data_IF_897899414109
#
_entry.id   IF_897899414109
#
_cell.length_a   1.000
_cell.length_b   1.000
_cell.length_c   1.000
_cell.angle_alpha   90.00
_cell.angle_beta   90.00
_cell.angle_gamma   90.00
#
_symmetry.space_group_name_H-M   'P 1'
#
loop_
_entity.id
_entity.type
_entity.pdbx_description
1 polymer ?
#
# COMPACT_ATOMS: atom_id res chain seq x y z
N UNK A 1 4.87 -11.81 -5.25
CA UNK A 1 5.14 -10.85 -5.17
C UNK A 1 5.62 -10.22 -4.55
N UNK A 2 4.91 -9.80 -2.81
CA UNK A 2 5.35 -9.02 -1.48
C UNK A 2 6.73 -9.59 -1.69
N UNK A 3 7.23 -10.83 -1.33
CA UNK A 3 8.12 -10.94 -0.82
C UNK A 3 9.65 -10.83 -1.89
N UNK A 4 9.08 -10.53 -3.47
CA UNK A 4 10.20 -10.42 -4.34
C UNK A 4 10.78 -8.22 -4.40
N UNK A 5 9.99 -7.84 -3.48
CA UNK A 5 9.35 -6.22 -3.62
C UNK A 5 10.07 -6.26 -2.50
N UNK A 6 10.42 -6.62 -1.27
CA UNK A 6 10.93 -6.84 -0.17
C UNK A 6 12.27 -7.24 -0.31
N UNK A 7 12.73 -8.39 -0.17
CA UNK A 7 13.82 -8.87 -0.34
C UNK A 7 14.44 -9.42 -1.33
N UNK A 8 13.91 -9.33 -2.12
CA UNK A 8 14.83 -9.76 -3.43
C UNK A 8 14.92 -10.96 -4.59
N UNK A 9 14.78 -11.50 -5.52
CA UNK A 9 14.65 -12.42 -6.18
C UNK A 9 15.02 -13.97 -5.47
N UNK A 10 16.45 -13.61 -5.14
CA UNK A 10 16.83 -14.54 -3.94
C UNK A 10 16.17 -15.24 -3.27
N UNK A 11 15.43 -14.20 -2.33
CA UNK A 11 14.39 -14.81 -1.59
C UNK A 11 12.99 -15.43 -1.80
N UNK A 12 12.95 -14.97 -3.51
CA UNK A 12 11.39 -16.02 -3.61
C UNK A 12 11.93 -16.81 -4.40
N UNK A 13 13.36 -17.44 -4.59
CA UNK A 13 13.55 -19.24 -4.71
C UNK A 13 13.86 -19.79 -3.10
N UNK A 14 14.34 -19.19 -2.18
CA UNK A 14 14.02 -19.93 -0.84
C UNK A 14 12.74 -20.24 -0.41
N UNK A 15 11.70 -19.23 -0.78
CA UNK A 15 10.12 -19.26 -0.50
C UNK A 15 9.81 -20.36 -1.61
N UNK A 16 9.94 -20.48 -2.80
CA UNK A 16 9.76 -21.17 -3.63
C UNK A 16 9.71 -23.04 -3.25
N UNK A 17 11.22 -23.07 -2.73
CA UNK A 17 11.75 -24.25 -2.74
C UNK A 17 10.81 -24.88 -1.37
N UNK A 18 10.54 -23.94 -0.45
CA UNK A 18 9.53 -24.52 0.79
C UNK A 18 8.17 -24.83 0.67
N UNK A 19 7.67 -24.25 -0.35
CA UNK A 19 6.73 -23.74 -1.16
C UNK A 19 6.16 -25.54 -1.78
N UNK A 20 7.19 -26.15 -2.55
CA UNK A 20 7.69 -27.29 -3.18
C UNK A 20 7.20 -28.42 -2.53
N UNK A 21 8.37 -28.16 -1.23
CA UNK A 21 8.52 -29.48 -0.80
C UNK A 21 9.02 -28.90 0.94
N UNK A 22 7.90 -28.83 2.11
CA UNK A 22 7.75 -28.59 3.07
C UNK A 22 8.77 -29.65 3.60
N UNK A 23 8.98 -28.99 5.18
CA UNK A 23 9.42 -29.48 6.07
C UNK A 23 10.95 -29.43 6.11
N UNK A 24 11.81 -28.93 4.97
CA UNK A 24 13.05 -29.06 4.48
C UNK A 24 13.74 -28.22 5.88
N UNK A 25 15.07 -28.68 6.09
CA UNK A 25 16.05 -28.48 6.73
C UNK A 25 17.33 -27.44 6.44
N UNK A 26 17.84 -26.46 7.27
CA UNK A 26 18.37 -25.70 6.67
C UNK A 26 19.40 -26.25 5.72
N UNK A 27 20.23 -27.45 5.78
CA UNK A 27 21.59 -27.86 5.09
C UNK A 27 20.81 -28.49 3.70
N UNK A 28 19.28 -29.17 3.38
CA UNK A 28 18.41 -29.53 2.44
C UNK A 28 18.39 -28.36 1.87
N UNK A 29 18.15 -27.05 2.20
CA UNK A 29 17.66 -25.96 1.40
C UNK A 29 18.15 -25.02 0.65
N UNK A 30 19.88 -25.40 1.21
CA UNK A 30 21.11 -24.68 1.14
C UNK A 30 21.63 -25.49 -0.44
N UNK A 31 21.11 -26.53 0.04
CA UNK A 31 21.47 -27.29 -1.23
C UNK A 31 20.26 -27.17 -2.74
N UNK A 32 19.04 -27.23 -2.31
CA UNK A 32 18.18 -26.52 -2.84
C UNK A 32 18.40 -25.51 -3.79
N UNK A 33 18.67 -24.15 -3.09
CA UNK A 33 18.53 -23.22 -3.78
C UNK A 33 19.65 -22.69 -4.31
N UNK A 34 21.18 -22.97 -4.40
CA UNK A 34 22.36 -22.94 -5.18
C UNK A 34 22.43 -21.59 -5.07
N UNK A 35 22.04 -21.18 -3.50
CA UNK A 35 22.53 -19.45 -2.93
C UNK A 35 23.84 -20.11 -1.60
N UNK A 36 24.75 -18.96 -1.87
CA UNK A 36 25.51 -19.76 -0.80
C UNK A 36 24.99 -19.57 0.84
N UNK A 37 25.82 -20.32 1.69
CA UNK A 37 25.25 -20.82 2.93
C UNK A 37 24.83 -20.21 3.77
N UNK A 38 25.89 -18.65 3.86
CA UNK A 38 25.94 -17.32 4.67
C UNK A 38 24.22 -16.36 4.27
N UNK A 39 24.06 -16.45 2.86
CA UNK A 39 23.37 -15.09 2.53
C UNK A 39 21.49 -16.38 2.48
N UNK A 40 22.06 -17.66 2.52
CA UNK A 40 20.80 -18.28 2.51
C UNK A 40 20.11 -18.06 4.12
N UNK A 41 21.35 -18.49 5.20
CA UNK A 41 20.73 -18.06 6.53
C UNK A 41 20.21 -16.86 6.78
N UNK A 42 21.09 -15.88 6.19
CA UNK A 42 20.42 -14.93 6.44
C UNK A 42 18.26 -14.10 5.84
N UNK A 43 18.76 -14.99 4.94
CA UNK A 43 17.53 -14.67 4.22
C UNK A 43 16.14 -15.61 4.36
N UNK A 44 16.29 -16.61 4.70
CA UNK A 44 15.74 -17.71 5.68
C UNK A 44 15.14 -17.07 6.44
N UNK A 45 16.03 -16.42 8.09
CA UNK A 45 16.02 -15.69 9.14
C UNK A 45 14.82 -14.13 8.94
N UNK A 46 15.30 -13.45 7.85
CA UNK A 46 14.27 -12.55 7.02
C UNK A 46 13.03 -12.59 7.11
N UNK A 47 12.63 -14.18 5.98
CA UNK A 47 11.67 -14.67 5.93
C UNK A 47 10.57 -15.31 7.40
N UNK A 48 11.72 -15.51 8.52
CA UNK A 48 11.18 -15.70 9.61
C UNK A 48 10.23 -15.11 10.26
N UNK A 49 10.92 -13.69 10.37
CA UNK A 49 10.35 -12.86 11.11
C UNK A 49 9.64 -11.95 10.39
N UNK A 50 9.27 -11.56 8.86
CA UNK A 50 8.46 -11.12 8.79
C UNK A 50 7.19 -12.34 8.29
N UNK A 51 7.51 -13.32 9.00
CA UNK A 51 6.12 -14.48 9.02
C UNK A 51 6.09 -15.25 7.51
N UNK A 52 6.85 -15.10 6.52
CA UNK A 52 6.55 -15.74 5.57
C UNK A 52 6.64 -16.94 5.75
N UNK A 53 7.48 -17.70 6.81
CA UNK A 53 8.04 -18.98 6.76
C UNK A 53 8.28 -19.01 8.34
N UNK A 54 7.49 -20.44 8.19
CA UNK A 54 7.63 -20.75 9.85
C UNK A 54 8.29 -21.98 10.04
N UNK A 55 8.66 -22.22 11.43
CA UNK A 55 9.54 -23.21 12.20
C UNK A 55 8.98 -23.96 13.47
N UNK A 56 8.91 -25.29 13.10
CA UNK A 56 8.58 -26.19 14.17
C UNK A 56 10.07 -26.65 14.38
N UNK A 57 9.51 -26.85 15.80
CA UNK A 57 11.21 -27.81 16.64
C UNK A 57 10.43 -28.90 16.79
N UNK A 58 11.72 -29.92 16.17
CA UNK A 58 11.19 -31.61 16.68
C UNK A 58 12.40 -31.60 17.94
N UNK A 59 11.97 -32.02 18.90
CA UNK A 59 12.57 -32.84 20.03
C UNK A 59 12.81 -34.09 19.32
N UNK A 60 13.94 -34.62 19.37
CA UNK A 60 14.50 -36.10 19.22
C UNK A 60 13.73 -36.74 20.56
N UNK A 61 12.64 -37.86 20.47
CA UNK A 61 11.75 -38.58 21.18
C UNK A 61 13.00 -40.13 21.21
N UNK A 62 14.33 -39.57 22.38
CA UNK A 62 14.96 -40.05 22.99
C UNK A 62 15.42 -39.53 24.40
N UNK A 63 14.83 -40.44 25.19
CA UNK A 63 14.88 -39.87 26.87
C UNK A 63 14.08 -38.70 27.94
N UNK A 64 13.05 -39.43 27.97
CA UNK A 64 12.10 -38.51 29.09
C UNK A 64 12.69 -38.69 30.61
N UNK A 65 14.22 -39.19 30.39
CA UNK A 65 14.19 -39.54 31.29
C UNK A 65 15.79 -38.67 31.44
N UNK A 66 16.27 -37.95 30.65
CA UNK A 66 17.35 -37.12 30.79
C UNK A 66 17.58 -35.99 29.48
N UNK A 67 16.88 -34.85 29.47
CA UNK A 67 16.30 -33.57 28.79
C UNK A 67 18.04 -33.01 28.92
N UNK A 68 18.81 -33.56 27.33
CA UNK A 68 19.91 -32.89 26.78
C UNK A 68 19.38 -31.39 26.25
N UNK A 69 19.62 -30.04 26.76
CA UNK A 69 18.84 -28.87 25.99
C UNK A 69 19.68 -28.68 24.65
N UNK A 70 20.23 -29.45 23.61
CA UNK A 70 20.68 -29.29 22.35
C UNK A 70 20.84 -30.39 21.33
N UNK A 71 19.45 -30.70 21.52
CA UNK A 71 19.10 -32.09 19.80
C UNK A 71 17.97 -31.56 19.79
N UNK A 72 17.47 -30.36 19.15
CA UNK A 72 16.23 -29.99 18.80
C UNK A 72 16.95 -29.41 16.98
N UNK A 73 15.53 -30.19 15.95
CA UNK A 73 16.27 -29.58 15.19
C UNK A 73 15.05 -29.41 14.36
N UNK A 74 15.22 -28.06 13.40
CA UNK A 74 14.51 -26.85 12.61
C UNK A 74 14.13 -27.66 11.83
N UNK A 75 12.77 -27.66 11.70
CA UNK A 75 11.81 -27.77 9.71
C UNK A 75 11.29 -26.60 9.39
N UNK A 76 11.70 -25.82 8.31
CA UNK A 76 10.91 -24.79 7.74
C UNK A 76 9.58 -25.52 7.13
N UNK A 77 8.65 -24.45 6.69
CA UNK A 77 7.53 -25.21 6.17
C UNK A 77 6.86 -23.62 5.95
N UNK A 78 6.09 -23.64 4.56
CA UNK A 78 5.41 -22.59 4.39
C UNK A 78 3.87 -22.87 4.85
N UNK A 79 3.00 -21.79 5.84
CA UNK A 79 2.05 -21.58 6.02
C UNK A 79 1.19 -20.84 4.90
N UNK A 80 0.26 -21.16 3.95
CA UNK A 80 0.10 -20.02 3.54
C UNK A 80 -1.01 -18.97 3.53
N UNK A 81 -2.02 -19.88 4.57
CA UNK A 81 -3.67 -19.60 4.96
C UNK A 81 -2.94 -18.66 6.60
N UNK A 82 -2.19 -19.03 7.30
CA UNK A 82 -1.50 -17.88 8.12
C UNK A 82 -0.38 -16.76 7.77
N UNK A 83 0.12 -16.80 6.62
CA UNK A 83 1.32 -15.73 6.31
C UNK A 83 0.13 -15.01 5.27
N UNK A 84 -0.56 -15.01 5.16
CA UNK A 84 -2.42 -14.23 4.42
C UNK A 84 -3.16 -13.53 5.30
N UNK A 85 -3.62 -14.24 6.58
CA UNK A 85 -4.21 -13.44 7.77
C UNK A 85 -2.84 -12.95 8.39
N UNK A 86 -1.60 -12.80 8.39
CA UNK A 86 -0.71 -11.41 8.54
C UNK A 86 -0.60 -10.83 7.40
N UNK A 87 -0.59 -10.67 6.35
CA UNK A 87 -0.37 -10.23 5.10
C UNK A 87 -1.74 -9.13 5.04
N UNK A 88 -2.92 -9.90 5.21
CA UNK A 88 -4.27 -9.41 5.56
C UNK A 88 -3.84 -8.23 6.87
N UNK A 89 -4.03 -7.82 7.60
CA UNK A 89 -3.74 -7.41 9.18
C UNK A 89 -2.68 -6.36 8.91
N UNK A 90 -1.57 -6.27 8.05
CA UNK A 90 -0.92 -5.54 7.77
C UNK A 90 -1.22 -4.53 6.54
N UNK A 91 -2.05 -5.22 6.14
CA UNK A 91 -2.96 -4.55 4.90
C UNK A 91 -3.72 -3.46 5.53
N UNK A 92 -4.78 -3.86 6.35
CA UNK A 92 -5.63 -3.31 7.18
C UNK A 92 -4.82 -1.70 8.26
N UNK A 93 -3.95 -2.54 8.85
CA UNK A 93 -2.88 -1.19 9.12
C UNK A 93 -2.87 -0.31 8.61
N UNK A 94 -1.86 -0.39 7.60
CA UNK A 94 -1.96 0.42 5.81
C UNK A 94 -3.07 0.98 5.75
N UNK A 95 -3.95 0.60 5.47
CA UNK A 95 -5.24 1.75 4.94
C UNK A 95 -5.63 2.52 5.97
N UNK A 96 -5.23 2.36 7.36
CA UNK A 96 -5.68 2.96 8.43
C UNK A 96 -4.59 4.17 8.24
N UNK A 97 -3.46 3.97 7.99
CA UNK A 97 -2.32 5.23 7.96
C UNK A 97 -2.42 5.62 6.52
N UNK A 98 -2.89 5.53 5.51
CA UNK A 98 -3.28 6.15 4.18
C UNK A 98 -4.62 7.11 4.80
N UNK A 99 -5.27 6.43 5.07
CA UNK A 99 -6.64 7.55 5.66
C UNK A 99 -6.62 8.19 6.26
N UNK A 100 -5.98 8.24 7.54
CA UNK A 100 -5.32 9.50 8.36
C UNK A 100 -4.36 9.99 7.94
N UNK A 101 -3.28 9.81 7.07
CA UNK A 101 -3.00 11.16 6.21
C UNK A 101 -3.43 11.66 5.32
N UNK A 102 -4.30 11.36 4.78
CA UNK A 102 -5.19 11.88 4.00
C UNK A 102 -6.22 12.87 4.44
N UNK A 103 -6.63 12.48 5.22
CA UNK A 103 -7.36 13.29 6.58
C UNK A 103 -6.62 14.41 6.89
N UNK A 104 -5.62 14.37 7.38
CA UNK A 104 -4.09 14.92 7.96
C UNK A 104 -3.91 16.54 6.90
N UNK A 105 -3.54 15.79 5.26
CA UNK A 105 -3.34 16.47 4.21
C UNK A 105 -4.44 17.55 3.83
N UNK A 106 -6.18 16.84 3.77
CA UNK A 106 -6.96 17.82 4.09
C UNK A 106 -7.29 18.89 5.15
N UNK A 107 -6.92 18.40 6.29
CA UNK A 107 -7.15 19.04 7.54
C UNK A 107 -5.69 20.11 7.63
N UNK A 108 -4.48 20.09 7.13
CA UNK A 108 -4.02 20.99 6.96
C UNK A 108 -4.11 21.87 6.05
N UNK A 109 -4.63 21.78 4.79
CA UNK A 109 -4.65 22.52 3.74
C UNK A 109 -5.97 23.33 3.55
N UNK A 110 -7.21 22.92 4.52
CA UNK A 110 -8.57 23.43 4.65
C UNK A 110 -8.99 24.50 4.34
N UNK A 111 -7.81 26.12 4.78
CA UNK A 111 -8.08 27.33 4.13
C UNK A 111 -8.02 27.39 2.48
N UNK A 112 -6.80 27.44 1.93
CA UNK A 112 -6.36 27.06 0.90
C UNK A 112 -7.50 26.16 -0.26
N UNK A 113 -7.75 25.33 0.37
CA UNK A 113 -9.02 24.40 -0.19
C UNK A 113 -10.42 25.11 0.03
N UNK A 114 -10.49 25.40 0.43
CA UNK A 114 -12.00 26.63 0.93
C UNK A 114 -11.74 27.48 -0.07
N UNK A 115 -10.52 28.33 -0.15
CA UNK A 115 -10.68 29.22 -0.86
C UNK A 115 -10.69 28.85 -2.26
N UNK A 116 -10.03 28.20 -2.70
CA UNK A 116 -10.08 27.35 -4.05
C UNK A 116 -11.66 27.14 -4.51
N UNK A 117 -12.11 26.24 -3.58
CA UNK A 117 -13.40 26.17 -3.93
C UNK A 117 -14.44 27.59 -4.52
N UNK A 118 -14.60 28.70 -2.92
CA UNK A 118 -14.94 29.39 -3.60
C UNK A 118 -14.84 30.51 -4.44
N UNK A 119 -13.44 30.59 -5.41
CA UNK A 119 -13.00 30.71 -6.45
C UNK A 119 -14.04 30.59 -7.46
N UNK A 120 -13.83 29.21 -7.41
CA UNK A 120 -14.08 28.40 -8.94
C UNK A 120 -15.86 28.53 -8.70
N UNK A 121 -16.33 28.83 -7.58
CA UNK A 121 -17.69 29.37 -7.62
C UNK A 121 -18.36 30.41 -8.38
N UNK A 122 -17.19 31.45 -7.68
CA UNK A 122 -16.92 33.01 -8.57
C UNK A 122 -17.33 33.12 -9.99
N UNK A 123 -15.77 32.33 -10.42
CA UNK A 123 -15.65 31.63 -11.63
C UNK A 123 -17.20 31.08 -12.87
N UNK A 124 -17.57 30.45 -11.57
CA UNK A 124 -18.41 29.33 -12.67
C UNK A 124 -19.95 30.38 -12.91
N UNK A 125 -19.75 31.35 -11.56
CA UNK A 125 -21.41 32.36 -11.45
C UNK A 125 -20.73 33.30 -12.77
N UNK A 126 -19.98 34.07 -12.96
CA UNK A 126 -19.45 34.54 -13.85
C UNK A 126 -19.07 34.20 -15.69
N UNK A 127 -18.82 32.94 -15.35
CA UNK A 127 -19.03 32.52 -16.64
C UNK A 127 -20.43 32.14 -17.37
N UNK A 128 -21.93 32.11 -16.67
CA UNK A 128 -23.15 31.86 -16.69
C UNK A 128 -23.65 33.16 -16.94
N UNK A 129 -23.18 34.16 -16.27
CA UNK A 129 -23.55 35.86 -16.67
C UNK A 129 -23.00 36.24 -17.83
N UNK A 130 -21.73 36.03 -18.15
CA UNK A 130 -21.15 35.99 -19.40
C UNK A 130 -22.07 35.30 -20.99
N UNK A 131 -22.32 34.12 -20.17
CA UNK A 131 -23.11 32.86 -21.65
C UNK A 131 -24.29 33.80 -21.76
N UNK A 132 -24.77 34.57 -20.31
CA UNK A 132 -26.20 35.16 -20.50
C UNK A 132 -26.52 36.11 -21.16
N UNK A 133 -25.35 37.17 -20.96
CA UNK A 133 -25.12 38.52 -21.46
C UNK A 133 -24.84 38.11 -23.06
N UNK A 134 -24.18 37.31 -23.41
CA UNK A 134 -23.68 36.72 -25.05
C UNK A 134 -25.11 36.42 -25.68
N UNK A 135 -25.88 36.01 -25.26
CA UNK A 135 -27.43 35.42 -25.99
C UNK A 135 -28.11 36.33 -25.93
N UNK A 136 -28.12 37.43 -25.18
CA UNK A 136 -29.36 38.49 -25.09
C UNK A 136 -28.59 39.46 -25.72
N UNK A 137 -27.36 39.73 -26.57
CA UNK A 137 -26.82 40.55 -26.98
C UNK A 137 -26.22 41.61 -26.90
N UNK A 138 -25.73 41.80 -25.34
CA UNK A 138 -25.40 43.04 -24.83
C UNK A 138 -23.97 43.39 -24.63
N UNK A 139 -23.24 43.51 -25.57
CA UNK A 139 -21.75 43.34 -25.72
C UNK A 139 -20.81 44.33 -24.61
N UNK A 140 -21.42 45.33 -24.25
CA UNK A 140 -21.31 46.15 -23.26
C UNK A 140 -20.79 44.95 -21.80
N UNK A 141 -22.08 44.86 -21.59
CA UNK A 141 -22.14 43.74 -20.22
C UNK A 141 -21.33 42.82 -20.00
N UNK A 142 -21.30 42.23 -20.98
CA UNK A 142 -19.85 41.24 -21.72
C UNK A 142 -18.79 41.66 -21.37
N UNK A 143 -18.02 42.44 -21.95
CA UNK A 143 -16.97 42.79 -21.52
C UNK A 143 -16.53 43.50 -20.16
N UNK A 144 -17.52 43.85 -19.38
CA UNK A 144 -17.31 44.17 -18.06
C UNK A 144 -16.98 42.91 -16.81
N UNK A 145 -18.27 42.31 -17.23
CA UNK A 145 -18.12 40.52 -16.99
C UNK A 145 -16.78 39.75 -17.24
N UNK A 146 -16.18 40.02 -18.43
CA UNK A 146 -15.00 39.54 -18.68
C UNK A 146 -13.75 39.85 -17.63
N UNK A 147 -13.62 41.35 -17.49
CA UNK A 147 -12.63 41.88 -16.74
C UNK A 147 -12.89 41.30 -15.27
N UNK A 148 -14.20 41.79 -14.70
CA UNK A 148 -14.59 40.76 -13.43
C UNK A 148 -14.17 39.77 -12.87
N UNK A 149 -13.94 38.75 -14.41
CA UNK A 149 -13.52 37.37 -14.22
C UNK A 149 -12.15 37.14 -14.41
N UNK A 150 -11.06 38.22 -14.97
CA UNK A 150 -9.63 38.45 -15.07
C UNK A 150 -9.60 38.44 -13.47
N UNK A 151 -9.94 39.29 -12.86
CA UNK A 151 -9.70 40.03 -11.64
C UNK A 151 -10.11 38.54 -10.55
N UNK A 152 -11.19 38.11 -11.07
CA UNK A 152 -11.23 36.51 -9.69
C UNK A 152 -10.30 36.09 -10.00
N UNK A 153 -9.58 35.61 -11.50
CA UNK A 153 -8.82 34.65 -11.11
C UNK A 153 -7.62 35.00 -10.90
N UNK A 154 -7.24 35.83 -10.73
CA UNK A 154 -6.15 36.68 -9.57
C UNK A 154 -6.48 36.71 -8.44
N UNK A 155 -7.31 36.63 -7.77
CA UNK A 155 -7.74 36.17 -5.90
C UNK A 155 -6.57 35.19 -5.36
N UNK A 156 -6.35 34.07 -6.49
CA UNK A 156 -5.74 32.72 -6.55
C UNK A 156 -4.13 33.28 -6.68
N UNK A 157 -3.27 33.55 -5.80
CA UNK A 157 -1.89 33.95 -6.36
C UNK A 157 -0.97 32.61 -6.79
N UNK A 158 0.25 33.09 -7.51
CA UNK A 158 0.76 32.05 -8.31
C UNK A 158 1.76 30.89 -7.08
N UNK A 159 1.74 31.22 -6.06
CA UNK A 159 2.37 30.17 -5.13
C UNK A 159 1.03 29.42 -4.36
N UNK A 160 -0.08 29.49 -3.91
CA UNK A 160 -0.86 29.14 -4.18
C UNK A 160 -1.39 27.77 -4.95
N UNK A 161 -1.25 28.87 -6.47
CA UNK A 161 -1.70 27.40 -7.55
C UNK A 161 -0.41 26.46 -6.93
N UNK A 162 0.84 27.22 -7.47
CA UNK A 162 2.11 25.78 -7.22
C UNK A 162 1.79 24.92 -6.20
N UNK A 163 1.01 25.14 -4.96
CA UNK A 163 1.10 24.41 -3.97
C UNK A 163 -0.32 23.43 -4.17
N UNK A 164 -1.48 24.12 -4.64
CA UNK A 164 -2.62 23.27 -5.11
C UNK A 164 -2.33 22.43 -5.71
N UNK A 165 -1.28 22.34 -7.01
CA UNK A 165 -0.94 21.56 -8.06
C UNK A 165 0.06 20.17 -7.45
N UNK A 166 0.83 20.33 -6.56
CA UNK A 166 1.39 19.98 -5.83
C UNK A 166 0.80 19.11 -4.51
N UNK A 167 -0.65 19.20 -4.21
CA UNK A 167 -1.51 18.62 -3.26
C UNK A 167 -2.42 17.45 -3.71
N UNK A 168 -2.68 18.31 -5.33
CA UNK A 168 -3.35 17.31 -6.11
C UNK A 168 -2.14 16.24 -6.77
N UNK A 169 -0.96 16.13 -7.20
CA UNK A 169 -0.05 15.13 -7.29
C UNK A 169 -0.10 14.13 -6.42
N UNK A 170 0.02 14.42 -4.58
CA UNK A 170 -0.18 13.71 -3.79
C UNK A 170 -1.11 13.31 -3.57
N UNK A 171 -2.36 14.04 -3.38
CA UNK A 171 -3.70 13.31 -3.39
C UNK A 171 -4.32 12.18 -4.12
N UNK A 172 -3.94 12.43 -5.46
CA UNK A 172 -3.81 11.36 -6.72
C UNK A 172 -3.15 10.08 -6.47
N UNK A 173 -1.79 10.78 -6.10
CA UNK A 173 -1.09 8.72 -5.71
C UNK A 173 -1.66 8.52 -4.43
N UNK A 174 -2.23 9.25 -3.24
CA UNK A 174 -2.18 8.48 -2.52
C UNK A 174 -3.74 7.86 -2.32
N UNK A 175 -4.50 8.18 -3.41
CA UNK A 175 -5.69 7.42 -3.78
C UNK A 175 -5.26 5.90 -4.77
N UNK A 176 -4.35 6.51 -5.67
CA UNK A 176 -3.84 5.30 -6.14
C UNK A 176 -3.16 4.13 -5.67
N UNK A 177 -2.25 4.55 -4.58
CA UNK A 177 -2.15 3.02 -3.55
C UNK A 177 -3.51 3.08 -2.50
N UNK A 178 -4.04 3.66 -2.35
CA UNK A 178 -5.60 3.18 -1.72
C UNK A 178 -6.00 2.47 -2.29
N UNK A 179 -6.17 2.40 -3.61
CA UNK A 179 -7.11 1.50 -4.83
C UNK A 179 -6.69 0.09 -4.89
N UNK A 180 -5.08 -0.06 -4.76
CA UNK A 180 -3.94 -1.16 -4.82
C UNK A 180 -4.16 -1.95 -3.43
N UNK A 181 -4.37 -1.01 -2.41
CA UNK A 181 -3.96 -1.83 -1.38
C UNK A 181 -5.57 -2.46 -1.38
N UNK A 182 -6.79 -2.07 -1.60
CA UNK A 182 -7.97 -2.40 -1.44
C UNK A 182 -8.22 -3.86 -2.40
N UNK A 183 -7.55 -3.39 -3.38
CA UNK A 183 -7.40 -4.94 -4.73
C UNK A 183 -6.74 -5.79 -4.00
N UNK A 184 -5.88 -5.87 -3.21
CA UNK A 184 -4.89 -6.76 -2.13
C UNK A 184 -6.02 -7.48 -1.31
N UNK A 185 -6.32 -6.67 -0.62
CA UNK A 185 -7.21 -6.94 0.68
C UNK A 185 -8.16 -8.05 -0.01
N UNK A 186 -8.59 -7.39 -1.12
CA UNK A 186 -10.17 -8.21 -1.94
C UNK A 186 -9.49 -9.76 -2.00
N UNK A 187 -8.25 -9.92 -2.80
CA UNK A 187 -7.72 -10.95 -3.14
C UNK A 187 -7.23 -11.79 -2.04
N UNK A 188 -6.78 -11.51 -0.84
CA UNK A 188 -6.32 -12.16 0.46
C UNK A 188 -7.43 -12.73 1.46
N UNK A 189 -8.74 -11.59 1.46
CA UNK A 189 -10.40 -12.13 1.73
C UNK A 189 -10.71 -13.57 1.26
N UNK A 190 -11.07 -13.24 -0.14
CA UNK A 190 -11.01 -14.01 -0.82
C UNK A 190 -10.75 -15.42 -1.16
N UNK A 191 -9.27 -15.49 -1.11
CA UNK A 191 -8.06 -16.23 -0.49
C UNK A 191 -8.72 -17.33 0.91
N UNK A 192 -8.98 -16.53 2.11
CA UNK A 192 -8.76 -17.41 2.71
C UNK A 192 -10.56 -17.66 3.16
N UNK A 193 -11.40 -17.25 2.63
CA UNK A 193 -12.82 -17.61 2.40
C UNK A 193 -12.69 -18.82 1.39
N UNK A 194 -11.65 -18.97 0.55
CA UNK A 194 -11.58 -20.39 -0.52
C UNK A 194 -11.15 -21.29 0.22
N UNK A 195 -9.86 -21.08 0.80
CA UNK A 195 -8.94 -21.84 1.89
C UNK A 195 -10.19 -22.40 3.34
N UNK A 196 -10.83 -21.85 3.58
CA UNK A 196 -11.69 -22.05 4.95
C UNK A 196 -12.68 -23.21 4.57
N UNK A 197 -13.40 -22.80 3.33
CA UNK A 197 -14.33 -24.21 2.36
C UNK A 197 -13.73 -25.20 1.91
N UNK A 198 -12.38 -25.90 2.46
CA UNK A 198 -11.61 -26.79 1.92
C UNK A 198 -10.66 -27.77 2.63
N UNK A 199 -10.90 -26.68 3.81
CA UNK A 199 -10.57 -27.47 5.39
C UNK A 199 -11.80 -28.10 5.72
#
# INVERSE_FOLDING_TARGET
>A
AVIRQRLGDKAVRVFNALSEEPNLTQAELESHVLIGGRDCKELLYRLLVDGFVHCAELSRAADFMNPRPNTAYYLFHVNLEQTTRKLLLNMHTYQDRLLTRRLAEVATNRRLLDKRQRVKELLKNLDAQISAADSAGNSDASAELSEQRAQAAQLLTPPEREQLETLKRSRTALRAGELLLEENIFLYELFLEFASQHN
#
